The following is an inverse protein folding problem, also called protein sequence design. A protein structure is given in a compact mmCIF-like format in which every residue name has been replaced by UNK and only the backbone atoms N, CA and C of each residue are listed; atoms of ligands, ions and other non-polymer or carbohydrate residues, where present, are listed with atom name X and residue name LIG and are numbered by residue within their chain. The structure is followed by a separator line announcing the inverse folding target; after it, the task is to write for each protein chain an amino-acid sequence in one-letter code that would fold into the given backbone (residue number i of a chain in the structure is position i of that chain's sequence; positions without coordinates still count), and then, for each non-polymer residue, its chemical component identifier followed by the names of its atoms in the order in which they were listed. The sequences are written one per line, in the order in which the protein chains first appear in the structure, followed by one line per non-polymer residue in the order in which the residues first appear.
data_IF_979526452207
#
_entry.id   IF_979526452207
#
_cell.length_a   1.000
_cell.length_b   1.000
_cell.length_c   1.000
_cell.angle_alpha   90.00
_cell.angle_beta   90.00
_cell.angle_gamma   90.00
#
_symmetry.space_group_name_H-M   'P 1'
#
loop_
_entity.id
_entity.type
_entity.pdbx_description
1 polymer ?
#
# COMPACT_ATOMS: atom_id res chain seq x y z
N UNK A 1 18.31 13.44 0.69
CA UNK A 1 18.21 12.09 1.26
C UNK A 1 18.36 11.04 0.62
N UNK A 2 18.31 10.67 -0.63
CA UNK A 2 18.88 9.38 -1.29
C UNK A 2 20.24 9.14 -1.19
N UNK A 3 21.06 10.41 -0.68
CA UNK A 3 22.47 10.08 -0.79
C UNK A 3 22.51 9.22 0.73
N UNK A 4 21.55 9.25 1.69
CA UNK A 4 21.64 8.96 2.64
C UNK A 4 21.03 7.14 2.95
N UNK A 5 19.71 7.28 2.43
CA UNK A 5 19.07 6.69 2.08
C UNK A 5 18.81 5.43 1.66
N UNK A 6 19.33 5.68 -0.16
CA UNK A 6 19.56 4.89 -1.40
C UNK A 6 18.20 4.83 -1.84
N UNK A 7 17.37 5.63 -1.14
CA UNK A 7 15.37 5.56 -1.73
C UNK A 7 15.16 6.65 -2.28
N UNK A 8 14.55 6.49 -3.26
CA UNK A 8 13.25 7.34 -4.63
C UNK A 8 12.29 6.82 -4.39
N UNK A 9 11.22 8.07 -4.17
CA UNK A 9 9.78 8.08 -4.56
C UNK A 9 9.38 8.06 -5.94
N UNK A 10 8.34 7.56 -6.55
CA UNK A 10 8.05 7.26 -7.91
C UNK A 10 6.68 7.25 -7.65
N UNK A 11 6.18 7.60 -8.87
CA UNK A 11 4.18 7.63 -8.39
C UNK A 11 4.12 6.90 -9.76
N UNK A 12 3.17 6.36 -9.66
CA UNK A 12 3.04 5.11 -11.38
C UNK A 12 1.38 5.38 -12.02
N UNK A 13 0.68 5.91 -10.63
CA UNK A 13 -0.36 6.33 -11.31
C UNK A 13 -0.85 7.88 -10.39
N UNK A 14 -1.91 8.29 -10.66
CA UNK A 14 -2.50 9.17 -9.87
C UNK A 14 -3.81 8.95 -10.00
N UNK A 15 -4.93 9.53 -8.99
CA UNK A 15 -6.07 9.22 -9.03
C UNK A 15 -6.82 8.46 -7.92
N UNK A 16 -8.11 8.43 -6.97
CA UNK A 16 -8.11 7.63 -6.15
C UNK A 16 -9.91 7.58 -6.15
N UNK A 17 -10.48 6.56 -6.61
CA UNK A 17 -12.02 6.02 -6.76
C UNK A 17 -12.30 6.08 -5.29
N UNK A 18 -11.90 5.84 -4.14
CA UNK A 18 -12.36 6.00 -2.72
C UNK A 18 -13.13 7.15 -2.33
N UNK A 19 -13.67 6.92 -1.08
CA UNK A 19 -14.76 7.92 -0.76
C UNK A 19 -14.31 8.00 0.85
N UNK A 20 -13.12 7.61 1.11
CA UNK A 20 -12.55 7.43 2.62
C UNK A 20 -12.70 8.92 3.29
N UNK A 21 -13.68 9.16 4.01
CA UNK A 21 -14.29 10.50 4.53
C UNK A 21 -12.86 11.34 5.32
N UNK A 22 -12.36 11.24 5.37
CA UNK A 22 -11.24 11.71 5.74
C UNK A 22 -10.04 12.21 4.90
N UNK A 23 -10.23 11.32 3.90
CA UNK A 23 -9.10 11.29 2.67
C UNK A 23 -9.14 12.60 1.70
N UNK A 24 -7.50 13.47 1.47
CA UNK A 24 -8.21 14.74 0.61
C UNK A 24 -7.62 13.92 -1.00
N UNK A 25 -7.16 12.91 -1.01
CA UNK A 25 -6.42 12.28 -2.60
C UNK A 25 -7.61 12.80 -3.57
N UNK A 26 -8.95 12.30 -3.44
CA UNK A 26 -9.64 12.82 -4.63
C UNK A 26 -10.04 14.50 -5.03
N UNK A 27 -9.58 14.78 -4.40
CA UNK A 27 -9.49 16.34 -3.99
C UNK A 27 -7.99 16.79 -5.04
N UNK A 28 -7.23 15.71 -4.31
CA UNK A 28 -5.72 16.59 -5.21
C UNK A 28 -5.76 16.38 -6.54
N UNK A 29 -6.03 14.79 -6.39
CA UNK A 29 -5.67 13.63 -7.54
C UNK A 29 -6.24 13.28 -8.33
N UNK A 30 -7.79 13.60 -8.28
CA UNK A 30 -9.35 13.43 -8.98
C UNK A 30 -9.46 12.21 -8.69
N UNK A 31 -10.63 11.53 -8.83
CA UNK A 31 -11.43 9.95 -8.90
C UNK A 31 -11.04 9.45 -9.76
N UNK A 32 -10.74 9.94 -11.26
CA UNK A 32 -10.28 9.14 -12.40
C UNK A 32 -8.75 8.62 -11.84
N UNK A 33 -8.40 7.44 -12.33
CA UNK A 33 -7.11 6.43 -12.34
C UNK A 33 -6.06 7.03 -13.74
N UNK A 34 -5.65 7.92 -13.47
CA UNK A 34 -4.45 8.24 -14.83
C UNK A 34 -3.07 7.09 -14.29
N UNK A 35 -2.28 6.03 -15.49
CA UNK A 35 -1.64 5.93 -15.14
C UNK A 35 -0.58 6.20 -15.58
N UNK A 36 0.82 5.86 -15.52
CA UNK A 36 1.85 5.83 -16.45
C UNK A 36 2.41 4.83 -17.31
N UNK A 37 3.02 4.99 -18.59
CA UNK A 37 3.16 3.82 -19.25
C UNK A 37 4.33 2.93 -18.47
N UNK A 38 4.23 1.58 -18.07
CA UNK A 38 5.70 0.63 -17.14
C UNK A 38 6.68 0.61 -18.16
N UNK A 39 6.43 0.62 -18.98
CA UNK A 39 8.09 0.95 -20.18
C UNK A 39 8.96 2.36 -19.35
N UNK A 40 7.80 3.17 -19.53
CA UNK A 40 8.69 4.38 -18.64
C UNK A 40 9.09 4.21 -17.44
N UNK A 41 8.65 3.73 -16.79
CA UNK A 41 8.46 3.88 -15.42
C UNK A 41 10.27 2.78 -15.26
N UNK A 42 10.30 2.05 -16.06
CA UNK A 42 11.44 0.84 -15.42
C UNK A 42 12.44 1.53 -16.17
N UNK A 43 12.21 2.63 -17.26
CA UNK A 43 13.61 3.01 -17.84
C UNK A 43 13.89 4.15 -16.98
N UNK A 44 13.17 4.81 -16.10
CA UNK A 44 13.54 5.79 -15.29
C UNK A 44 14.22 5.49 -13.85
N UNK A 45 13.43 4.04 -13.77
CA UNK A 45 14.22 3.01 -12.14
C UNK A 45 15.29 2.70 -12.86
N UNK A 46 16.26 2.29 -14.08
CA UNK A 46 17.65 1.60 -14.34
C UNK A 46 18.18 3.12 -14.12
N UNK A 47 17.93 4.04 -15.01
CA UNK A 47 18.43 5.66 -15.17
C UNK A 47 18.88 6.17 -13.76
N UNK A 48 17.96 6.01 -12.74
CA UNK A 48 18.02 6.37 -11.22
C UNK A 48 19.37 5.51 -10.51
N UNK A 49 18.70 4.19 -10.61
CA UNK A 49 20.25 3.48 -10.60
C UNK A 49 21.36 4.06 -11.18
N UNK A 50 21.33 3.87 -11.99
CA UNK A 50 22.53 4.11 -13.04
C UNK A 50 23.28 5.71 -12.22
N UNK A 51 22.55 6.78 -12.37
CA UNK A 51 22.61 8.40 -12.05
C UNK A 51 22.88 8.38 -10.42
N UNK A 52 22.26 7.71 -9.37
CA UNK A 52 22.64 8.24 -7.89
C UNK A 52 22.27 7.08 -7.69
N UNK A 53 22.46 5.49 -7.25
CA UNK A 53 23.03 4.67 -6.92
C UNK A 53 21.72 4.23 -6.06
N UNK A 54 20.77 4.36 -6.46
CA UNK A 54 19.16 3.92 -5.50
C UNK A 54 19.54 2.71 -5.55
N UNK A 55 19.14 1.85 -4.13
CA UNK A 55 18.91 0.82 -4.06
C UNK A 55 16.89 0.23 -3.54
N UNK A 56 16.77 1.14 -3.33
CA UNK A 56 15.35 0.64 -2.89
C UNK A 56 14.24 2.07 -3.75
N UNK A 57 12.98 1.81 -3.99
CA UNK A 57 11.67 2.47 -3.99
C UNK A 57 10.21 2.66 -3.49
N UNK A 58 9.94 3.04 -2.84
CA UNK A 58 8.60 3.37 -2.66
C UNK A 58 7.61 4.07 -3.76
N UNK A 59 6.66 3.60 -4.41
CA UNK A 59 5.74 3.68 -4.67
C UNK A 59 4.13 4.76 -4.07
N UNK A 60 4.52 6.12 -4.48
CA UNK A 60 4.30 7.26 -3.57
C UNK A 60 2.30 6.87 -4.31
N UNK A 61 1.55 5.79 -5.14
CA UNK A 61 0.54 6.31 -5.61
C UNK A 61 -0.67 6.05 -4.29
N UNK A 62 -1.60 6.70 -4.29
CA UNK A 62 -3.03 6.69 -3.24
C UNK A 62 -2.86 5.47 -2.70
N UNK A 63 -3.04 4.08 -3.40
CA UNK A 63 -3.16 2.83 -3.53
C UNK A 63 -2.76 2.70 -4.41
N UNK A 64 -1.33 1.27 -4.15
CA UNK A 64 -0.78 0.85 -5.22
C UNK A 64 -1.51 -0.58 -6.26
N UNK A 65 -2.63 -1.18 -5.33
CA UNK A 65 -3.08 -2.26 -5.83
C UNK A 65 -4.62 -2.01 -6.61
N UNK A 66 -4.92 -0.89 -7.18
CA UNK A 66 -6.12 0.02 -8.16
C UNK A 66 -5.42 -0.49 -9.25
N UNK A 67 -6.49 -1.34 -10.40
CA UNK A 67 -6.15 -1.52 -11.68
C UNK A 67 -5.12 -2.99 -11.33
N UNK A 68 -5.73 -3.90 -11.09
CA UNK A 68 -4.85 -4.93 -11.19
C UNK A 68 -4.03 -5.57 -12.17
N UNK A 69 -4.79 -5.42 -13.95
CA UNK A 69 -4.16 -5.36 -14.72
C UNK A 69 -2.84 -4.50 -15.27
N UNK A 70 -3.46 -3.70 -15.00
CA UNK A 70 -1.74 -2.41 -15.27
C UNK A 70 -0.81 -3.12 -14.18
N UNK A 71 -1.17 -2.87 -12.70
CA UNK A 71 -0.23 -3.76 -11.98
C UNK A 71 0.44 -5.11 -12.18
N UNK A 72 -0.25 -6.25 -12.58
CA UNK A 72 0.19 -7.06 -13.09
C UNK A 72 1.76 -6.60 -14.07
N UNK A 73 0.90 -6.07 -15.53
CA UNK A 73 2.21 -5.42 -16.04
C UNK A 73 2.84 -4.63 -15.86
N UNK A 74 2.85 -3.74 -14.98
CA UNK A 74 4.07 -3.46 -14.19
C UNK A 74 4.93 -4.12 -13.66
N UNK A 75 4.76 -4.89 -12.99
CA UNK A 75 5.17 -5.66 -12.18
C UNK A 75 6.36 -6.60 -13.04
N UNK A 76 5.65 -7.32 -14.01
CA UNK A 76 5.96 -8.26 -15.20
C UNK A 76 7.53 -7.72 -16.26
N UNK A 77 6.69 -5.93 -16.06
CA UNK A 77 8.27 -5.21 -17.08
C UNK A 77 9.37 -4.68 -16.17
N UNK A 78 9.19 -4.80 -14.56
CA UNK A 78 10.05 -4.42 -14.07
C UNK A 78 10.67 -5.66 -13.65
N UNK A 79 10.50 -7.12 -14.15
CA UNK A 79 10.78 -8.38 -13.86
C UNK A 79 11.96 -8.82 -15.53
N UNK A 80 11.05 -8.21 -16.39
CA UNK A 80 11.49 -8.33 -17.98
C UNK A 80 13.23 -7.18 -18.16
N UNK A 81 13.05 -5.93 -17.55
CA UNK A 81 13.70 -5.43 -18.03
C UNK A 81 14.55 -5.31 -16.80
N UNK A 82 14.99 -6.64 -15.95
CA UNK A 82 16.11 -6.50 -14.95
C UNK A 82 16.03 -5.17 -13.95
N UNK A 83 15.45 -4.54 -13.48
CA UNK A 83 15.75 -3.49 -12.77
C UNK A 83 15.82 -3.74 -11.19
N UNK A 84 15.86 -4.84 -11.13
CA UNK A 84 16.62 -5.70 -9.87
C UNK A 84 16.13 -4.43 -9.12
N UNK A 85 15.23 -3.64 -8.54
CA UNK A 85 15.20 -2.94 -7.63
C UNK A 85 14.25 -3.61 -6.56
N UNK A 86 14.14 -3.22 -4.72
CA UNK A 86 13.20 -3.51 -4.23
C UNK A 86 12.52 -2.33 -3.99
N UNK A 87 10.93 -2.88 -3.67
CA UNK A 87 10.01 -1.79 -3.32
C UNK A 87 9.57 -1.34 -2.27
N UNK A 88 8.39 -0.97 -2.11
CA UNK A 88 7.47 -1.03 -1.21
C UNK A 88 6.23 0.12 -2.01
N UNK A 89 5.43 -0.07 -1.41
CA UNK A 89 3.81 1.02 -1.36
C UNK A 89 2.72 1.37 -0.34
N UNK A 90 1.57 1.41 -0.62
CA UNK A 90 0.43 1.76 0.04
C UNK A 90 -0.29 0.95 -0.75
N UNK A 91 -0.69 -0.25 -0.09
CA UNK A 91 -1.78 -1.32 -0.14
C UNK A 91 -3.21 -1.07 0.16
N UNK A 92 -4.53 -1.36 -0.30
CA UNK A 92 -5.49 -1.67 -0.13
C UNK A 92 -5.59 -2.87 0.33
N UNK A 93 -6.26 -3.70 1.73
CA UNK A 93 -5.90 -4.95 2.05
C UNK A 93 -6.72 -5.59 1.47
N UNK A 94 -7.84 -4.82 0.04
CA UNK A 94 -8.72 -5.62 -0.88
C UNK A 94 -8.48 -5.84 -1.39
N UNK A 95 -8.01 -6.71 -2.78
CA UNK A 95 -7.84 -7.01 -3.99
C UNK A 95 -6.42 -7.12 -4.44
N UNK A 96 -5.94 -7.72 -3.52
CA UNK A 96 -4.94 -8.78 -3.92
C UNK A 96 -4.88 -10.25 -3.34
N UNK A 97 -4.66 -11.38 -4.39
CA UNK A 97 -4.37 -12.64 -4.67
C UNK A 97 -2.99 -13.34 -4.45
N UNK A 98 -2.87 -14.46 -3.71
CA UNK A 98 -1.93 -14.95 -3.95
C UNK A 98 -0.74 -15.07 -5.44
N UNK A 99 -1.42 -14.95 -6.28
CA UNK A 99 -0.39 -14.81 -7.41
C UNK A 99 0.17 -13.21 -7.78
N UNK A 100 -1.12 -12.52 -7.30
CA UNK A 100 -0.53 -11.07 -7.28
C UNK A 100 0.38 -11.05 -6.28
N UNK A 101 0.37 -11.33 -5.10
CA UNK A 101 1.62 -10.98 -3.87
C UNK A 101 3.00 -11.87 -4.64
N UNK A 102 2.69 -13.25 -5.42
CA UNK A 102 3.89 -13.47 -5.57
C UNK A 102 4.89 -12.86 -6.57
N UNK A 103 4.12 -12.54 -7.99
CA UNK A 103 4.65 -11.58 -9.27
C UNK A 103 5.17 -10.09 -8.35
N UNK A 104 4.63 -9.44 -7.46
CA UNK A 104 4.83 -8.36 -6.92
C UNK A 104 6.39 -8.89 -5.93
N UNK A 105 6.29 -10.09 -5.37
CA UNK A 105 7.64 -10.38 -4.61
C UNK A 105 8.55 -10.45 -5.80
N UNK A 106 8.15 -11.07 -6.71
CA UNK A 106 9.70 -11.76 -8.02
C UNK A 106 9.86 -10.33 -8.36
N UNK A 107 8.95 -9.39 -8.16
CA UNK A 107 9.27 -8.10 -9.23
C UNK A 107 10.14 -7.01 -8.38
N UNK A 108 10.36 -6.85 -7.04
CA UNK A 108 11.15 -6.72 -5.93
C UNK A 108 10.65 -6.33 -4.69
N UNK A 109 9.06 -6.22 -4.68
CA UNK A 109 8.09 -5.84 -3.36
C UNK A 109 8.93 -6.55 -2.25
N UNK A 110 9.14 -5.95 -0.87
CA UNK A 110 9.58 -5.77 -0.05
C UNK A 110 9.36 -5.57 1.42
N UNK A 111 8.04 -4.42 1.10
CA UNK A 111 7.75 -3.89 1.81
C UNK A 111 6.02 -3.52 1.64
N UNK A 112 4.93 -3.47 2.36
CA UNK A 112 3.64 -2.80 2.40
C UNK A 112 3.31 -1.82 3.01
N UNK A 113 2.65 -0.74 2.85
CA UNK A 113 2.03 -0.15 4.02
C UNK A 113 0.41 -0.20 3.69
N UNK A 114 -0.25 -0.63 4.96
CA UNK A 114 -1.62 -1.19 4.58
C UNK A 114 -2.37 0.20 5.14
N UNK A 115 -2.92 1.08 4.07
CA UNK A 115 -4.16 2.20 4.58
C UNK A 115 -5.18 1.94 5.66
N UNK A 116 -5.25 0.82 6.53
CA UNK A 116 -6.15 -0.09 6.91
C UNK A 116 -6.92 1.21 8.23
N UNK A 117 -6.14 1.87 8.90
CA UNK A 117 -7.22 2.74 9.85
C UNK A 117 -7.75 2.51 11.02
N UNK A 118 -8.24 0.98 11.06
CA UNK A 118 -8.81 0.22 11.87
C UNK A 118 -8.71 -1.07 11.57
N UNK A 119 -9.23 -1.88 12.95
CA UNK A 119 -9.52 -2.84 12.85
C UNK A 119 -10.97 -3.82 13.90
N UNK A 120 -12.10 -2.62 13.99
CA UNK A 120 -13.13 -2.69 13.87
C UNK A 120 -14.09 -2.21 12.89
N UNK A 121 -14.86 -3.50 11.91
CA UNK A 121 -15.78 -3.20 10.87
C UNK A 121 -16.67 -1.89 10.93
N UNK A 122 -17.05 -1.50 12.22
CA UNK A 122 -18.19 -0.55 12.49
C UNK A 122 -17.23 0.51 11.96
N UNK A 123 -15.99 0.22 12.30
CA UNK A 123 -15.33 1.71 12.19
C UNK A 123 -14.93 1.82 10.83
N UNK A 124 -14.48 0.81 9.96
CA UNK A 124 -14.34 0.71 8.85
C UNK A 124 -15.32 0.96 7.50
N UNK A 125 -16.40 0.54 7.97
CA UNK A 125 -17.92 1.11 7.82
C UNK A 125 -18.02 2.70 7.46
N UNK A 126 -17.67 3.09 9.06
CA UNK A 126 -17.91 4.76 9.05
C UNK A 126 -16.70 5.46 8.55
N UNK A 127 -16.25 5.28 8.07
CA UNK A 127 -14.53 5.78 6.94
C UNK A 127 -14.89 5.36 5.89
N UNK A 128 -16.00 4.91 5.46
CA UNK A 128 -16.33 4.34 4.09
C UNK A 128 -15.35 3.47 3.42
N UNK A 129 -14.33 2.53 4.58
CA UNK A 129 -13.54 1.92 3.79
C UNK A 129 -14.50 0.39 3.19
N UNK A 130 -13.85 -0.38 2.08
CA UNK A 130 -14.65 -1.11 0.97
C UNK A 130 -14.18 -2.44 1.64
N UNK A 131 -13.38 -3.15 2.67
CA UNK A 131 -13.12 -4.04 3.06
C UNK A 131 -13.37 -4.33 4.58
N UNK A 132 -13.24 -5.71 5.15
CA UNK A 132 -13.57 -6.36 6.28
C UNK A 132 -11.98 -6.24 7.09
N UNK A 133 -12.10 -5.90 8.50
CA UNK A 133 -11.24 -7.05 9.32
C UNK A 133 -10.88 -8.28 8.94
N UNK A 134 -11.42 -9.02 8.35
CA UNK A 134 -10.98 -10.46 7.63
C UNK A 134 -10.42 -10.30 6.30
N UNK A 135 -10.77 -9.08 5.95
CA UNK A 135 -9.93 -8.99 4.65
C UNK A 135 -8.23 -8.17 4.50
N UNK A 136 -8.48 -7.64 5.96
CA UNK A 136 -7.07 -7.08 6.90
C UNK A 136 -6.44 -9.00 6.88
N UNK A 137 -6.89 -9.42 7.76
CA UNK A 137 -5.98 -10.51 8.46
C UNK A 137 -5.29 -11.85 6.83
N UNK A 138 -6.39 -11.85 5.94
CA UNK A 138 -5.85 -12.05 4.79
C UNK A 138 -4.97 -11.58 3.60
N UNK A 139 -4.89 -10.11 3.53
CA UNK A 139 -3.68 -9.95 3.05
C UNK A 139 -2.73 -9.73 3.92
N UNK A 140 -2.44 -9.64 4.99
CA UNK A 140 -1.67 -9.92 6.13
C UNK A 140 -0.80 -11.08 5.73
N UNK A 141 -1.72 -12.15 6.07
CA UNK A 141 -1.26 -13.61 5.49
C UNK A 141 -0.80 -14.11 4.38
N UNK A 142 -1.41 -13.47 3.05
CA UNK A 142 -0.64 -13.16 2.11
C UNK A 142 0.96 -12.59 2.11
N UNK A 143 0.86 -11.84 2.40
CA UNK A 143 2.05 -11.00 2.87
C UNK A 143 3.54 -11.54 3.06
N UNK A 144 2.69 -12.27 4.66
CA UNK A 144 3.58 -13.14 5.67
C UNK A 144 4.40 -14.25 4.85
N UNK A 145 2.95 -15.06 4.18
CA UNK A 145 3.72 -16.38 3.21
C UNK A 145 4.39 -16.29 2.26
N UNK A 146 4.77 -14.92 1.40
CA UNK A 146 5.55 -14.63 0.55
C UNK A 146 7.02 -13.55 1.11
N UNK A 147 6.71 -13.43 2.44
CA UNK A 147 8.11 -13.17 2.80
C UNK A 147 8.20 -11.77 2.70
N UNK A 148 7.18 -10.86 2.61
CA UNK A 148 6.88 -9.35 2.72
C UNK A 148 6.45 -8.73 3.54
N UNK A 149 7.13 -8.00 4.29
CA UNK A 149 7.02 -7.14 5.46
C UNK A 149 5.93 -5.98 4.85
N UNK A 150 4.98 -6.05 6.26
CA UNK A 150 3.89 -5.08 6.16
C UNK A 150 4.02 -3.97 7.61
N UNK A 151 3.25 -2.90 7.23
CA UNK A 151 2.67 -2.09 8.65
C UNK A 151 1.05 -1.91 8.44
N UNK A 152 0.36 -1.93 9.27
CA UNK A 152 -0.95 -1.51 8.73
C UNK A 152 -1.00 0.00 10.30
N UNK A 153 -1.65 0.83 9.80
CA UNK A 153 -1.39 2.40 10.11
C UNK A 153 -3.06 2.25 10.68
N UNK A 154 -2.89 2.94 11.99
CA UNK A 154 -4.30 3.00 12.49
C UNK A 154 -5.06 4.61 13.09
N UNK A 155 -5.81 4.61 13.16
CA UNK A 155 -6.33 6.43 13.43
C UNK A 155 -7.09 6.01 14.74
N UNK A 156 -7.28 5.94 15.68
CA UNK A 156 -7.79 5.87 17.07
C UNK A 156 -8.28 7.34 17.20
N UNK A 157 -10.09 7.49 17.63
CA UNK A 157 -10.14 8.51 18.10
C UNK A 157 -10.85 9.56 17.33
N UNK A 158 -11.35 8.83 15.96
CA UNK A 158 -11.79 9.62 14.37
C UNK A 158 -13.15 9.46 14.61
N UNK A 159 -13.43 9.74 13.30
CA UNK A 159 -15.24 10.25 13.44
C UNK A 159 -16.18 8.71 13.34
N UNK A 160 -17.16 8.70 14.88
CA UNK A 160 -17.80 6.96 14.98
C UNK A 160 -16.84 6.38 15.31
N UNK A 161 -16.14 6.31 16.06
CA UNK A 161 -15.33 5.78 17.32
C UNK A 161 -16.04 5.68 18.43
N UNK A 162 -16.43 4.52 19.01
CA UNK A 162 -16.67 4.50 20.52
C UNK A 162 -15.58 4.04 21.18
N UNK A 163 -15.37 3.89 22.70
CA UNK A 163 -14.62 3.44 23.45
C UNK A 163 -14.46 1.77 22.98
N UNK A 164 -15.72 1.20 22.41
CA UNK A 164 -16.12 -0.43 22.13
C UNK A 164 -15.76 -0.66 21.19
N UNK A 165 -15.34 0.31 19.82
CA UNK A 165 -14.82 -0.06 18.63
C UNK A 165 -13.34 0.06 18.82
N UNK A 166 -13.23 1.08 19.35
CA UNK A 166 -11.29 1.31 19.89
C UNK A 166 -10.83 0.16 20.50
N UNK A 167 -11.85 -0.72 21.32
CA UNK A 167 -11.34 -1.86 22.49
C UNK A 167 -11.08 -2.74 21.44
N UNK A 168 -12.19 -3.02 20.06
CA UNK A 168 -12.03 -4.35 19.42
C UNK A 168 -10.98 -4.29 18.36
N UNK A 169 -10.64 -3.11 17.94
CA UNK A 169 -9.31 -2.77 17.42
C UNK A 169 -8.06 -3.44 17.88
N UNK A 170 -7.66 -2.73 19.10
CA UNK A 170 -6.93 -3.20 20.13
C UNK A 170 -7.02 -4.54 20.22
N UNK A 171 -7.77 -4.90 20.78
CA UNK A 171 -8.07 -6.43 20.93
C UNK A 171 -7.81 -7.38 19.31
N UNK A 172 -8.51 -7.15 18.45
CA UNK A 172 -7.93 -7.55 17.28
C UNK A 172 -6.58 -7.30 16.58
N UNK A 173 -5.92 -5.96 17.03
CA UNK A 173 -4.56 -6.02 16.80
C UNK A 173 -3.34 -6.87 16.98
N UNK A 174 -4.02 -7.61 18.35
CA UNK A 174 -3.03 -9.62 18.45
C UNK A 174 -3.12 -10.10 18.27
N UNK A 175 -4.04 -9.91 16.95
CA UNK A 175 -3.47 -11.09 15.90
C UNK A 175 -2.97 -10.68 14.89
N UNK A 176 -2.39 -10.09 14.63
CA UNK A 176 -1.58 -9.06 13.89
C UNK A 176 0.05 -9.37 14.52
N UNK A 177 0.81 -9.21 13.35
CA UNK A 177 2.35 -10.09 13.67
C UNK A 177 2.72 -8.30 12.78
N UNK A 178 2.44 -7.60 12.87
CA UNK A 178 3.20 -6.86 12.69
C UNK A 178 2.12 -5.27 12.61
N UNK A 179 1.91 -4.72 13.12
CA UNK A 179 1.24 -3.37 13.69
C UNK A 179 1.60 -1.98 14.16
N UNK A 180 1.83 -1.11 13.28
CA UNK A 180 2.11 0.26 13.82
C UNK A 180 1.16 0.87 14.31
N UNK A 181 0.86 1.17 15.26
CA UNK A 181 -0.12 1.94 15.55
C UNK A 181 0.10 3.77 15.43
N UNK A 182 -0.49 4.39 15.00
CA UNK A 182 -0.50 5.95 15.09
C UNK A 182 -1.74 6.20 15.93
N UNK A 183 -1.91 6.76 17.00
CA UNK A 183 -2.98 7.33 17.85
C UNK A 183 -2.93 8.57 17.02
N UNK A 184 -3.91 8.82 16.46
CA UNK A 184 -4.75 10.40 16.11
C UNK A 184 -5.28 11.11 16.68
N UNK A 185 -4.80 11.68 17.74
CA UNK A 185 -5.68 12.59 18.88
C UNK A 185 -6.63 13.88 17.96
N UNK A 186 -7.63 13.73 17.84
CA UNK A 186 -7.86 14.79 16.82
C UNK A 186 -8.71 16.12 17.96
#
# INVERSE_FOLDING_TARGET
YWKRSGMLNIQTKRGCPYDCIYCSYPSIDGRCVRTMDPEAIAENILRAKRDYGISYLFFTDSVFNIGPEYNVRLAETLIRRRTDIRWGAYFSPRGIDAEQMRLFRASGLTHIEFGTESFCDRTLEAYGKRFTFGDVERASRLALDEGVYYAHFLILGGYGDTRENVRETIENSRRMEYTVMFPYAG
#
